data_IF_221118911797
#
_entry.id   IF_221118911797
#
_cell.length_a   1.000
_cell.length_b   1.000
_cell.length_c   1.000
_cell.angle_alpha   90.00
_cell.angle_beta   90.00
_cell.angle_gamma   90.00
#
_symmetry.space_group_name_H-M   'P 1'
#
loop_
_entity.id
_entity.type
_entity.pdbx_description
1 polymer ?
2 non-polymer ?
3 non-polymer ?
4 water ?
#
# COMPACT_ATOMS: atom_id res chain seq x y z
N UNK A 4 21.34 0.65 2.65
CA UNK A 4 20.94 -0.79 2.57
C UNK A 4 20.27 -1.26 3.88
N UNK A 5 20.02 -2.56 3.96
CA UNK A 5 19.47 -3.20 5.16
C UNK A 5 20.12 -4.58 5.31
N UNK A 6 20.29 -5.00 6.56
CA UNK A 6 20.94 -6.27 6.84
C UNK A 6 20.10 -7.37 6.22
N UNK A 7 18.81 -7.41 6.54
CA UNK A 7 17.91 -8.37 5.90
C UNK A 7 17.44 -7.77 4.58
N UNK A 8 17.05 -8.58 3.60
CA UNK A 8 16.63 -8.02 2.35
C UNK A 8 15.20 -7.49 2.39
N UNK A 9 14.93 -6.55 1.50
CA UNK A 9 13.73 -5.82 1.67
C UNK A 9 12.60 -6.76 1.37
N UNK A 10 12.80 -7.78 0.54
CA UNK A 10 11.68 -8.65 0.24
C UNK A 10 11.18 -9.40 1.48
N UNK A 11 12.06 -9.63 2.44
CA UNK A 11 11.69 -10.34 3.66
C UNK A 11 11.03 -9.34 4.57
N UNK A 12 11.74 -8.24 4.83
CA UNK A 12 11.20 -7.12 5.55
C UNK A 12 9.73 -6.87 5.20
N UNK A 13 9.41 -6.79 3.92
CA UNK A 13 8.04 -6.37 3.54
C UNK A 13 7.03 -7.48 3.74
N UNK A 14 7.47 -8.71 3.93
CA UNK A 14 6.48 -9.71 4.32
C UNK A 14 6.17 -9.70 5.82
N UNK A 15 7.07 -9.16 6.62
CA UNK A 15 6.95 -9.23 8.08
C UNK A 15 5.65 -8.60 8.64
N UNK A 16 5.28 -7.39 8.16
CA UNK A 16 4.07 -6.80 8.73
C UNK A 16 2.91 -7.68 8.36
N UNK A 17 2.95 -8.38 7.23
CA UNK A 17 1.79 -9.20 6.91
C UNK A 17 1.71 -10.34 7.91
N UNK A 18 2.86 -10.94 8.19
CA UNK A 18 2.79 -12.03 9.21
C UNK A 18 2.23 -11.45 10.50
N UNK A 19 2.65 -10.23 10.82
CA UNK A 19 2.27 -9.61 12.09
C UNK A 19 0.77 -9.46 12.13
N UNK A 20 0.18 -9.04 11.02
CA UNK A 20 -1.29 -8.87 10.95
C UNK A 20 -2.08 -10.16 11.16
N UNK A 21 -1.69 -11.20 10.44
CA UNK A 21 -2.38 -12.46 10.55
C UNK A 21 -2.18 -13.05 11.96
N UNK A 22 -0.99 -12.90 12.53
CA UNK A 22 -0.78 -13.46 13.86
C UNK A 22 -1.62 -12.67 14.79
N UNK A 23 -1.73 -11.37 14.49
CA UNK A 23 -2.57 -10.54 15.34
C UNK A 23 -4.03 -11.04 15.43
N UNK A 24 -4.61 -11.34 14.27
CA UNK A 24 -5.96 -11.83 14.15
C UNK A 24 -6.11 -13.16 14.90
N UNK A 25 -5.17 -14.08 14.62
CA UNK A 25 -5.11 -15.33 15.37
C UNK A 25 -5.13 -15.06 16.88
N UNK A 26 -4.30 -14.11 17.31
CA UNK A 26 -4.11 -13.83 18.73
C UNK A 26 -5.39 -13.35 19.38
N UNK A 27 -6.12 -12.49 18.70
CA UNK A 27 -7.41 -11.96 19.16
C UNK A 27 -8.50 -13.02 19.15
N UNK A 28 -8.34 -14.04 18.30
CA UNK A 28 -9.25 -15.19 18.23
C UNK A 28 -8.86 -16.31 19.19
N UNK A 29 -7.80 -16.07 19.96
CA UNK A 29 -7.44 -17.02 21.00
C UNK A 29 -6.97 -18.36 20.43
N UNK A 30 -6.47 -18.34 19.20
CA UNK A 30 -5.79 -19.49 18.63
C UNK A 30 -4.36 -19.55 19.17
N UNK A 31 -3.97 -20.70 19.71
CA UNK A 31 -2.77 -20.80 20.58
C UNK A 31 -1.52 -21.06 19.78
N UNK A 32 -1.66 -21.98 18.83
CA UNK A 32 -0.57 -22.46 17.98
C UNK A 32 -1.11 -22.61 16.57
N UNK A 33 -0.21 -22.50 15.60
CA UNK A 33 -0.52 -22.64 14.21
C UNK A 33 0.74 -23.13 13.52
N UNK A 34 0.61 -24.18 12.67
CA UNK A 34 1.74 -24.76 11.94
C UNK A 34 2.09 -23.89 10.74
N UNK A 35 3.28 -24.11 10.18
CA UNK A 35 3.67 -23.34 8.98
C UNK A 35 2.67 -23.58 7.87
N UNK A 36 2.20 -24.83 7.79
CA UNK A 36 1.23 -25.23 6.79
C UNK A 36 -0.14 -24.58 6.97
N UNK A 37 -0.71 -24.63 8.15
CA UNK A 37 -1.98 -23.96 8.36
C UNK A 37 -1.82 -22.46 8.13
N UNK A 38 -0.64 -21.94 8.47
CA UNK A 38 -0.38 -20.51 8.35
C UNK A 38 -0.27 -20.09 6.88
N UNK A 39 0.46 -20.88 6.10
CA UNK A 39 0.60 -20.55 4.68
C UNK A 39 -0.72 -20.75 3.93
N UNK A 40 -1.46 -21.79 4.26
CA UNK A 40 -2.81 -21.95 3.71
C UNK A 40 -3.62 -20.67 3.94
N UNK A 41 -3.60 -20.14 5.17
CA UNK A 41 -4.33 -18.92 5.52
C UNK A 41 -3.91 -17.67 4.75
N UNK A 42 -2.64 -17.60 4.37
CA UNK A 42 -2.04 -16.39 3.79
C UNK A 42 -1.74 -16.52 2.31
N UNK A 43 -1.82 -17.75 1.79
CA UNK A 43 -1.45 -18.06 0.41
C UNK A 43 -0.01 -17.70 0.14
N UNK A 44 0.86 -18.00 1.10
CA UNK A 44 2.30 -17.90 0.88
C UNK A 44 2.80 -19.33 1.08
N UNK A 45 4.02 -19.61 0.62
CA UNK A 45 4.63 -20.93 0.82
C UNK A 45 4.92 -21.14 2.30
N UNK A 46 4.72 -22.35 2.80
CA UNK A 46 5.09 -22.65 4.18
C UNK A 46 6.61 -22.62 4.35
N UNK A 47 7.37 -22.80 3.28
CA UNK A 47 8.83 -22.76 3.37
C UNK A 47 9.44 -21.35 3.32
N UNK A 48 8.74 -20.41 2.68
CA UNK A 48 9.24 -19.02 2.72
C UNK A 48 9.08 -18.46 4.14
N UNK A 49 7.89 -18.71 4.71
CA UNK A 49 7.57 -18.34 6.08
C UNK A 49 8.72 -18.73 6.99
N UNK A 50 9.14 -19.99 6.91
CA UNK A 50 10.21 -20.48 7.78
C UNK A 50 11.54 -19.80 7.43
N UNK A 51 11.82 -19.68 6.14
CA UNK A 51 13.03 -19.01 5.64
C UNK A 51 13.06 -17.58 6.16
N UNK A 52 11.95 -16.86 6.01
CA UNK A 52 11.85 -15.47 6.49
C UNK A 52 12.21 -15.37 7.98
N UNK A 53 11.51 -16.15 8.80
CA UNK A 53 11.62 -16.00 10.27
C UNK A 53 12.99 -16.43 10.70
N UNK A 54 13.56 -17.34 9.94
CA UNK A 54 14.88 -17.88 10.21
C UNK A 54 15.95 -16.80 10.23
N UNK A 55 15.66 -15.69 9.54
CA UNK A 55 16.52 -14.52 9.64
C UNK A 55 16.53 -13.97 11.06
N UNK A 56 15.52 -14.32 11.85
CA UNK A 56 15.43 -13.72 13.18
C UNK A 56 15.41 -14.67 14.38
N UNK A 57 15.31 -15.97 14.12
CA UNK A 57 15.55 -16.98 15.13
C UNK A 57 14.60 -18.18 15.12
N UNK A 58 14.87 -19.09 16.05
CA UNK A 58 14.16 -20.36 16.16
C UNK A 58 12.81 -20.22 16.84
N UNK A 59 11.80 -19.80 16.06
CA UNK A 59 10.43 -19.78 16.55
C UNK A 59 9.74 -21.09 16.16
N UNK A 60 8.65 -21.41 16.85
CA UNK A 60 7.96 -22.68 16.60
C UNK A 60 8.83 -23.92 16.77
N UNK A 61 8.30 -25.08 16.37
CA UNK A 61 9.08 -26.32 16.26
C UNK A 61 8.31 -27.55 15.82
N UNK A 62 9.04 -28.40 15.08
CA UNK A 62 8.76 -29.81 14.93
C UNK A 62 7.47 -30.22 15.65
N UNK A 63 6.36 -30.20 14.90
CA UNK A 63 5.16 -30.94 15.28
C UNK A 63 4.03 -30.20 15.96
N UNK A 64 4.29 -28.97 16.40
CA UNK A 64 3.28 -28.19 17.10
C UNK A 64 3.07 -26.85 16.40
N UNK A 65 4.01 -26.51 15.54
CA UNK A 65 3.98 -25.24 14.86
C UNK A 65 4.41 -24.11 15.79
N UNK A 66 4.02 -22.91 15.44
CA UNK A 66 4.43 -21.73 16.17
C UNK A 66 3.42 -21.50 17.26
N UNK A 67 3.90 -21.20 18.46
CA UNK A 67 3.07 -20.51 19.41
C UNK A 67 2.70 -19.11 18.90
N UNK A 68 1.40 -18.81 18.90
CA UNK A 68 0.89 -17.60 18.26
C UNK A 68 1.29 -16.31 18.99
N UNK A 69 1.11 -16.28 20.32
CA UNK A 69 1.52 -15.10 21.08
C UNK A 69 3.02 -14.86 20.93
N UNK A 70 3.81 -15.92 21.07
CA UNK A 70 5.25 -15.80 21.01
C UNK A 70 5.70 -15.21 19.69
N UNK A 71 5.17 -15.73 18.59
CA UNK A 71 5.57 -15.24 17.26
C UNK A 71 5.09 -13.80 17.00
N UNK A 72 3.87 -13.51 17.41
CA UNK A 72 3.32 -12.18 17.35
C UNK A 72 4.24 -11.22 18.10
N UNK A 73 4.65 -11.61 19.30
CA UNK A 73 5.44 -10.71 20.14
C UNK A 73 6.79 -10.45 19.53
N UNK A 74 7.40 -11.52 19.04
CA UNK A 74 8.69 -11.40 18.37
C UNK A 74 8.60 -10.55 17.11
N UNK A 75 7.52 -10.70 16.34
CA UNK A 75 7.35 -9.85 15.15
C UNK A 75 7.17 -8.39 15.55
N UNK A 76 6.47 -8.14 16.65
CA UNK A 76 6.28 -6.79 17.11
C UNK A 76 7.61 -6.12 17.41
N UNK A 77 8.48 -6.88 18.08
CA UNK A 77 9.79 -6.33 18.48
C UNK A 77 10.69 -6.27 17.28
N UNK A 78 10.64 -7.28 16.41
CA UNK A 78 11.38 -7.21 15.15
C UNK A 78 11.06 -5.93 14.27
N UNK A 79 9.79 -5.55 14.19
CA UNK A 79 9.35 -4.43 13.33
C UNK A 79 9.54 -3.09 14.07
N UNK A 80 10.18 -3.17 15.23
CA UNK A 80 10.48 -1.96 16.04
C UNK A 80 9.25 -1.40 16.72
N UNK A 81 8.18 -2.16 16.75
CA UNK A 81 6.93 -1.65 17.32
C UNK A 81 6.85 -1.77 18.86
N UNK A 82 7.93 -2.16 19.51
CA UNK A 82 7.99 -2.00 20.96
C UNK A 82 8.53 -0.63 21.36
N UNK A 83 8.64 0.30 20.41
CA UNK A 83 9.16 1.62 20.73
C UNK A 83 8.14 2.69 20.34
N UNK A 84 8.44 3.94 20.65
CA UNK A 84 7.62 5.12 20.31
C UNK A 84 8.29 5.98 19.25
N UNK A 85 7.52 6.40 18.26
CA UNK A 85 8.02 7.27 17.19
C UNK A 85 7.17 8.53 17.14
N UNK A 86 7.81 9.68 17.09
CA UNK A 86 7.08 10.92 17.00
C UNK A 86 6.91 11.27 15.54
N UNK A 87 5.67 11.49 15.11
CA UNK A 87 5.46 11.80 13.70
C UNK A 87 4.87 13.19 13.52
N UNK A 88 5.11 13.72 12.33
CA UNK A 88 4.32 14.80 11.84
C UNK A 88 3.81 14.50 10.42
N UNK A 89 2.76 15.20 10.05
CA UNK A 89 2.20 15.11 8.68
C UNK A 89 2.34 16.48 8.02
N UNK A 90 2.84 16.49 6.79
CA UNK A 90 2.84 17.75 6.07
C UNK A 90 1.77 17.63 5.00
N UNK A 91 0.82 18.57 5.01
CA UNK A 91 -0.32 18.64 4.11
C UNK A 91 -1.54 18.25 4.91
N UNK A 92 -2.42 19.20 5.17
CA UNK A 92 -3.67 18.90 5.85
C UNK A 92 -4.85 18.98 4.90
N UNK A 93 -4.69 18.50 3.68
CA UNK A 93 -5.85 18.42 2.77
C UNK A 93 -6.50 17.08 3.05
N UNK A 94 -7.29 16.56 2.11
CA UNK A 94 -7.98 15.32 2.39
C UNK A 94 -7.07 14.14 2.71
N UNK A 95 -5.96 14.00 2.01
CA UNK A 95 -5.08 12.89 2.27
C UNK A 95 -4.45 13.02 3.65
N UNK A 96 -3.86 14.17 3.97
CA UNK A 96 -3.18 14.28 5.25
C UNK A 96 -4.16 14.10 6.39
N UNK A 97 -5.40 14.59 6.24
CA UNK A 97 -6.41 14.37 7.31
C UNK A 97 -6.90 12.93 7.39
N UNK A 98 -7.00 12.22 6.27
CA UNK A 98 -7.27 10.78 6.30
C UNK A 98 -6.16 10.05 7.05
N UNK A 99 -4.91 10.40 6.79
CA UNK A 99 -3.84 9.66 7.47
C UNK A 99 -3.80 9.99 8.97
N UNK A 100 -4.03 11.27 9.31
CA UNK A 100 -4.23 11.65 10.73
C UNK A 100 -5.32 10.82 11.38
N UNK A 101 -6.30 10.36 10.61
CA UNK A 101 -7.38 9.52 11.18
C UNK A 101 -7.11 7.95 11.09
N UNK A 102 -5.87 7.57 10.80
CA UNK A 102 -5.46 6.18 10.93
C UNK A 102 -5.01 5.98 12.37
N UNK A 103 -5.98 5.92 13.28
CA UNK A 103 -5.67 6.01 14.74
C UNK A 103 -5.07 4.73 15.36
N UNK A 104 -5.24 3.58 14.70
CA UNK A 104 -4.52 2.39 15.10
C UNK A 104 -3.00 2.55 15.20
N UNK A 105 -2.40 3.36 14.33
CA UNK A 105 -0.96 3.64 14.39
C UNK A 105 -0.54 4.08 15.80
N UNK A 106 -1.40 4.83 16.50
CA UNK A 106 -1.05 5.37 17.82
C UNK A 106 -0.80 4.24 18.81
N UNK A 107 -1.62 3.19 18.71
CA UNK A 107 -1.51 2.03 19.59
C UNK A 107 -0.31 1.24 19.18
N UNK A 108 0.10 1.33 17.92
CA UNK A 108 1.31 0.64 17.51
C UNK A 108 2.51 1.51 17.81
N UNK A 109 2.28 2.70 18.36
CA UNK A 109 3.40 3.49 18.87
C UNK A 109 3.83 4.70 18.06
N UNK A 110 3.07 5.04 17.04
CA UNK A 110 3.38 6.23 16.24
C UNK A 110 2.53 7.38 16.77
N UNK A 111 3.18 8.36 17.42
CA UNK A 111 2.46 9.43 18.10
C UNK A 111 2.50 10.70 17.28
N UNK A 112 1.34 11.10 16.78
CA UNK A 112 1.26 12.26 15.88
C UNK A 112 1.41 13.53 16.73
N UNK A 113 2.45 14.31 16.49
CA UNK A 113 2.66 15.53 17.27
C UNK A 113 2.20 16.81 16.61
N UNK A 114 2.08 16.81 15.29
CA UNK A 114 1.79 18.08 14.61
C UNK A 114 1.41 17.82 13.18
N UNK A 115 0.63 18.74 12.63
CA UNK A 115 0.27 18.70 11.22
C UNK A 115 0.51 20.08 10.64
N UNK A 116 1.08 20.13 9.44
CA UNK A 116 1.52 21.38 8.87
C UNK A 116 0.93 21.64 7.50
N UNK A 117 0.63 22.91 7.23
CA UNK A 117 0.12 23.30 5.92
C UNK A 117 0.59 24.67 5.54
N UNK A 118 0.41 25.02 4.26
CA UNK A 118 0.67 26.36 3.77
C UNK A 118 -0.59 27.23 3.75
N UNK A 119 -1.74 26.59 3.70
CA UNK A 119 -3.04 27.26 3.63
C UNK A 119 -3.43 27.92 4.95
N UNK A 120 -3.36 29.27 5.03
CA UNK A 120 -3.79 29.97 6.24
C UNK A 120 -5.22 29.67 6.65
N UNK A 121 -6.10 29.34 5.71
CA UNK A 121 -7.46 29.01 6.09
C UNK A 121 -7.55 27.74 6.93
N UNK A 122 -6.43 27.04 7.07
CA UNK A 122 -6.40 25.77 7.82
C UNK A 122 -5.68 25.94 9.13
N UNK A 123 -4.91 27.01 9.30
CA UNK A 123 -4.20 27.21 10.56
C UNK A 123 -5.20 27.12 11.73
N UNK A 124 -4.82 26.43 12.80
CA UNK A 124 -5.72 26.31 13.95
C UNK A 124 -6.75 25.19 13.86
N UNK A 125 -6.94 24.56 12.71
CA UNK A 125 -7.89 23.46 12.67
C UNK A 125 -7.47 22.38 13.69
N UNK A 126 -8.45 21.80 14.38
CA UNK A 126 -8.15 20.72 15.31
C UNK A 126 -8.38 19.39 14.63
N UNK A 127 -7.36 18.55 14.65
CA UNK A 127 -7.54 17.19 14.16
C UNK A 127 -7.04 16.25 15.27
N UNK A 128 -7.98 15.45 15.77
CA UNK A 128 -7.86 14.75 17.05
C UNK A 128 -7.37 15.75 18.07
N UNK A 129 -6.23 15.45 18.68
CA UNK A 129 -5.72 16.35 19.69
C UNK A 129 -4.73 17.40 19.12
N UNK A 130 -4.47 17.40 17.82
CA UNK A 130 -3.46 18.38 17.35
C UNK A 130 -4.00 19.52 16.51
N UNK A 131 -3.21 20.58 16.42
CA UNK A 131 -3.54 21.72 15.60
C UNK A 131 -2.72 21.75 14.30
N UNK A 132 -3.37 22.18 13.23
CA UNK A 132 -2.69 22.46 11.97
C UNK A 132 -1.91 23.76 12.11
N UNK A 133 -0.62 23.70 11.79
CA UNK A 133 0.27 24.85 11.96
C UNK A 133 0.85 25.22 10.63
N UNK A 134 1.33 26.45 10.54
CA UNK A 134 2.04 26.95 9.37
C UNK A 134 3.32 26.16 9.20
N UNK A 135 3.51 25.57 8.02
CA UNK A 135 4.66 24.70 7.81
C UNK A 135 5.94 25.54 7.88
N UNK A 136 5.75 26.85 7.94
CA UNK A 136 6.90 27.75 8.11
C UNK A 136 7.67 27.37 9.37
N UNK A 137 6.94 26.97 10.40
CA UNK A 137 7.52 26.64 11.71
C UNK A 137 8.06 25.23 11.79
N UNK A 138 8.00 24.45 10.71
CA UNK A 138 8.17 23.00 10.85
C UNK A 138 9.61 22.65 11.29
N UNK A 139 10.60 23.40 10.80
CA UNK A 139 11.99 23.07 11.11
C UNK A 139 12.25 23.25 12.59
N UNK A 140 11.79 24.39 13.11
CA UNK A 140 11.75 24.63 14.53
C UNK A 140 11.04 23.54 15.33
N UNK A 141 9.82 23.20 14.89
CA UNK A 141 9.01 22.21 15.57
C UNK A 141 9.72 20.86 15.68
N UNK A 142 10.47 20.49 14.64
CA UNK A 142 11.11 19.18 14.53
C UNK A 142 12.24 19.00 15.54
N UNK A 143 12.92 20.11 15.83
CA UNK A 143 14.03 20.12 16.76
C UNK A 143 13.54 20.12 18.21
N UNK A 144 12.59 21.01 18.53
CA UNK A 144 11.99 21.06 19.85
C UNK A 144 11.32 19.76 20.22
N UNK A 145 10.69 19.08 19.26
CA UNK A 145 9.80 17.98 19.60
C UNK A 145 10.37 16.59 19.29
N UNK A 146 11.63 16.55 18.88
CA UNK A 146 12.28 15.28 18.57
C UNK A 146 11.42 14.45 17.61
N UNK A 147 11.12 14.98 16.43
CA UNK A 147 10.27 14.24 15.49
C UNK A 147 11.11 13.18 14.76
N UNK A 148 10.60 11.96 14.74
CA UNK A 148 11.27 10.87 14.09
C UNK A 148 10.88 10.75 12.62
N UNK A 149 9.57 10.82 12.34
CA UNK A 149 9.07 10.51 11.01
C UNK A 149 8.31 11.67 10.42
N UNK A 150 8.61 12.02 9.16
CA UNK A 150 7.78 13.01 8.46
C UNK A 150 6.94 12.32 7.40
N UNK A 151 5.65 12.60 7.41
CA UNK A 151 4.73 11.99 6.47
C UNK A 151 4.31 13.08 5.48
N UNK A 152 4.56 12.83 4.19
CA UNK A 152 4.30 13.83 3.17
C UNK A 152 3.02 13.57 2.42
N UNK A 153 2.09 14.52 2.53
CA UNK A 153 0.76 14.42 1.93
C UNK A 153 0.43 15.71 1.17
N UNK A 154 1.47 16.21 0.48
CA UNK A 154 1.37 17.45 -0.28
C UNK A 154 1.41 17.18 -1.78
N UNK A 155 1.10 18.21 -2.61
CA UNK A 155 1.20 18.02 -4.06
C UNK A 155 2.66 17.86 -4.46
N UNK A 156 2.88 17.20 -5.59
CA UNK A 156 4.21 16.80 -6.04
C UNK A 156 5.19 17.96 -6.17
N UNK A 157 4.69 19.07 -6.72
CA UNK A 157 5.55 20.07 -7.32
C UNK A 157 6.62 20.66 -6.40
N UNK A 158 6.44 20.47 -5.09
CA UNK A 158 7.33 21.11 -4.12
C UNK A 158 7.54 20.18 -2.94
N UNK A 159 7.30 18.89 -3.17
CA UNK A 159 7.73 17.86 -2.28
C UNK A 159 9.24 17.91 -1.98
N UNK A 160 10.07 18.04 -3.01
CA UNK A 160 11.52 17.90 -2.80
C UNK A 160 12.00 19.00 -1.85
N UNK A 161 11.58 20.22 -2.13
CA UNK A 161 11.93 21.36 -1.29
C UNK A 161 11.57 21.06 0.16
N UNK A 162 10.35 20.57 0.36
CA UNK A 162 9.86 20.27 1.70
C UNK A 162 10.63 19.11 2.32
N UNK A 163 10.90 18.07 1.54
CA UNK A 163 11.70 16.99 2.05
C UNK A 163 13.05 17.50 2.56
N UNK A 164 13.67 18.41 1.79
CA UNK A 164 15.01 18.92 2.15
C UNK A 164 14.94 19.58 3.52
N UNK A 165 13.92 20.41 3.73
CA UNK A 165 13.68 21.00 5.05
C UNK A 165 13.55 19.99 6.19
N UNK A 166 12.78 18.91 5.99
CA UNK A 166 12.67 17.92 7.06
C UNK A 166 14.03 17.28 7.29
N UNK A 167 14.75 17.04 6.20
CA UNK A 167 16.08 16.41 6.38
C UNK A 167 17.03 17.34 7.15
N UNK A 168 17.02 18.64 6.82
CA UNK A 168 17.94 19.59 7.51
C UNK A 168 17.65 19.64 9.02
N UNK A 169 16.35 19.53 9.35
CA UNK A 169 15.94 19.67 10.74
C UNK A 169 16.18 18.41 11.54
N UNK A 170 16.72 17.38 10.89
CA UNK A 170 17.09 16.19 11.63
C UNK A 170 16.12 15.02 11.49
N UNK A 171 15.19 15.08 10.55
CA UNK A 171 14.23 13.98 10.48
C UNK A 171 14.96 12.69 10.14
N UNK A 172 14.53 11.56 10.73
CA UNK A 172 15.16 10.27 10.45
C UNK A 172 14.53 9.49 9.27
N UNK A 173 13.28 9.76 8.95
CA UNK A 173 12.56 8.94 8.00
C UNK A 173 11.44 9.75 7.41
N UNK A 174 11.16 9.52 6.13
CA UNK A 174 10.07 10.17 5.43
C UNK A 174 9.14 9.08 4.85
N UNK A 175 7.85 9.16 5.15
CA UNK A 175 6.91 8.22 4.60
C UNK A 175 6.18 9.02 3.57
N UNK A 176 6.47 8.74 2.29
CA UNK A 176 6.10 9.66 1.25
C UNK A 176 4.92 9.14 0.44
N UNK A 177 3.84 9.91 0.39
CA UNK A 177 2.66 9.51 -0.44
C UNK A 177 2.69 9.98 -1.89
N UNK A 178 3.68 10.82 -2.25
CA UNK A 178 3.77 11.35 -3.62
C UNK A 178 4.51 10.46 -4.63
N UNK A 179 4.01 10.40 -5.90
CA UNK A 179 4.75 9.65 -6.91
C UNK A 179 5.81 10.52 -7.56
N UNK A 180 6.82 10.86 -6.79
CA UNK A 180 8.00 11.55 -7.27
C UNK A 180 8.99 10.60 -6.67
N UNK A 181 10.23 10.56 -7.11
CA UNK A 181 11.20 9.85 -6.30
C UNK A 181 12.14 10.83 -5.60
N UNK A 182 11.79 11.12 -4.35
CA UNK A 182 12.51 12.09 -3.53
C UNK A 182 13.96 11.71 -3.34
N UNK A 183 14.83 12.70 -3.40
CA UNK A 183 16.22 12.53 -3.06
C UNK A 183 16.38 12.81 -1.57
N UNK A 184 16.96 11.87 -0.83
CA UNK A 184 17.29 12.11 0.57
C UNK A 184 18.72 11.62 0.80
N UNK A 185 19.40 12.07 1.85
CA UNK A 185 20.67 11.37 2.06
C UNK A 185 20.49 9.88 2.33
N UNK A 186 21.61 9.17 2.28
CA UNK A 186 21.64 7.73 2.41
C UNK A 186 21.28 7.20 3.78
N UNK A 187 21.55 7.98 4.82
CA UNK A 187 21.17 7.59 6.17
C UNK A 187 19.68 7.88 6.55
N UNK A 188 18.93 8.53 5.66
CA UNK A 188 17.54 8.84 5.95
C UNK A 188 16.62 7.72 5.40
N UNK A 189 15.72 7.18 6.21
CA UNK A 189 14.79 6.15 5.70
C UNK A 189 13.71 6.80 4.82
N UNK A 190 13.65 6.43 3.55
CA UNK A 190 12.56 6.86 2.67
C UNK A 190 11.70 5.66 2.30
N UNK A 191 10.39 5.80 2.43
CA UNK A 191 9.45 4.73 2.11
C UNK A 191 8.37 5.39 1.32
N UNK A 192 8.23 4.97 0.07
CA UNK A 192 7.24 5.54 -0.88
C UNK A 192 6.02 4.65 -1.00
N UNK A 193 4.86 5.23 -0.77
CA UNK A 193 3.63 4.45 -0.86
C UNK A 193 3.21 4.54 -2.34
N UNK A 194 2.85 3.41 -2.93
CA UNK A 194 2.37 3.43 -4.28
C UNK A 194 1.06 2.65 -4.33
N UNK A 195 -0.07 3.35 -4.24
CA UNK A 195 -1.35 2.67 -4.20
C UNK A 195 -1.63 1.99 -5.53
N UNK A 196 -1.06 2.48 -6.63
CA UNK A 196 -1.27 1.83 -7.94
C UNK A 196 -0.68 0.43 -7.94
N UNK A 197 0.34 0.15 -7.12
CA UNK A 197 0.88 -1.22 -7.03
C UNK A 197 -0.21 -2.18 -6.53
N UNK A 198 -1.11 -1.69 -5.69
CA UNK A 198 -2.28 -2.49 -5.26
C UNK A 198 -3.38 -2.43 -6.31
N UNK A 199 -3.77 -1.24 -6.76
CA UNK A 199 -4.93 -1.19 -7.64
C UNK A 199 -4.69 -1.99 -8.91
N UNK A 200 -3.48 -1.95 -9.42
CA UNK A 200 -3.19 -2.57 -10.73
C UNK A 200 -3.21 -4.12 -10.62
N UNK A 201 -3.18 -4.67 -9.40
CA UNK A 201 -3.37 -6.12 -9.31
C UNK A 201 -4.86 -6.46 -9.50
N UNK A 202 -5.75 -5.46 -9.34
CA UNK A 202 -7.20 -5.62 -9.54
C UNK A 202 -7.50 -5.69 -11.02
N UNK A 203 -6.99 -4.74 -11.82
CA UNK A 203 -7.11 -4.80 -13.26
C UNK A 203 -6.42 -6.06 -13.80
N UNK A 204 -5.30 -6.46 -13.19
CA UNK A 204 -4.62 -7.69 -13.66
C UNK A 204 -5.58 -8.89 -13.58
N UNK A 205 -6.08 -9.11 -12.37
CA UNK A 205 -6.97 -10.22 -12.04
C UNK A 205 -8.28 -10.14 -12.78
N UNK A 206 -8.86 -8.94 -12.95
CA UNK A 206 -10.06 -8.86 -13.78
C UNK A 206 -9.84 -9.28 -15.23
N UNK A 207 -8.64 -9.03 -15.74
CA UNK A 207 -8.37 -9.16 -17.16
C UNK A 207 -7.63 -10.48 -17.45
N UNK A 208 -7.19 -11.17 -16.42
CA UNK A 208 -6.32 -12.36 -16.57
C UNK A 208 -6.82 -13.42 -17.57
N UNK A 209 -8.06 -13.88 -17.34
CA UNK A 209 -8.73 -14.83 -18.26
C UNK A 209 -8.61 -14.42 -19.74
N UNK A 210 -8.93 -13.16 -20.08
CA UNK A 210 -8.79 -12.66 -21.47
C UNK A 210 -7.33 -12.59 -21.92
N UNK A 211 -6.48 -12.04 -21.06
CA UNK A 211 -5.03 -12.07 -21.27
C UNK A 211 -4.57 -13.46 -21.73
N UNK A 212 -4.97 -14.50 -21.01
CA UNK A 212 -4.49 -15.84 -21.35
C UNK A 212 -5.17 -16.50 -22.55
N UNK A 213 -6.37 -16.04 -22.90
CA UNK A 213 -6.98 -16.44 -24.17
C UNK A 213 -6.15 -15.91 -25.34
N UNK A 214 -5.81 -14.61 -25.31
CA UNK A 214 -5.00 -13.96 -26.35
C UNK A 214 -3.63 -14.60 -26.50
N UNK A 215 -3.13 -15.21 -25.42
CA UNK A 215 -1.78 -15.80 -25.36
C UNK A 215 -1.71 -17.29 -25.65
N UNK A 216 -2.64 -18.08 -25.14
CA UNK A 216 -2.56 -19.52 -25.29
C UNK A 216 -3.25 -19.90 -26.57
N UNK B 4 -9.09 -17.13 -6.97
CA UNK B 4 -7.87 -17.80 -7.52
C UNK B 4 -7.42 -17.21 -8.88
N UNK B 5 -6.16 -17.53 -9.25
CA UNK B 5 -5.51 -16.89 -10.39
C UNK B 5 -4.68 -17.91 -11.21
N UNK B 6 -4.57 -17.72 -12.53
CA UNK B 6 -3.61 -18.48 -13.33
C UNK B 6 -2.16 -18.26 -12.83
N UNK B 7 -1.72 -17.03 -12.64
CA UNK B 7 -0.35 -16.80 -12.19
C UNK B 7 -0.43 -16.64 -10.68
N UNK B 8 0.62 -16.99 -9.93
CA UNK B 8 0.54 -16.86 -8.45
C UNK B 8 0.49 -15.37 -7.95
N UNK B 9 -0.21 -15.08 -6.85
CA UNK B 9 -0.25 -13.71 -6.35
C UNK B 9 1.14 -13.09 -6.09
N UNK B 10 2.10 -13.87 -5.62
CA UNK B 10 3.49 -13.34 -5.48
C UNK B 10 4.04 -12.73 -6.76
N UNK B 11 3.87 -13.42 -7.88
CA UNK B 11 4.30 -12.88 -9.16
C UNK B 11 3.45 -11.63 -9.49
N UNK B 12 2.13 -11.76 -9.39
CA UNK B 12 1.23 -10.69 -9.81
C UNK B 12 1.62 -9.41 -9.10
N UNK B 13 1.98 -9.48 -7.82
CA UNK B 13 2.31 -8.26 -7.06
C UNK B 13 3.64 -7.60 -7.44
N UNK B 14 4.53 -8.36 -8.05
CA UNK B 14 5.74 -7.75 -8.57
C UNK B 14 5.47 -7.01 -9.85
N UNK B 15 4.45 -7.43 -10.59
CA UNK B 15 4.32 -6.87 -11.92
C UNK B 15 4.12 -5.34 -11.95
N UNK B 16 3.25 -4.79 -11.06
CA UNK B 16 3.09 -3.34 -11.12
C UNK B 16 4.41 -2.64 -10.72
N UNK B 17 5.25 -3.31 -9.93
CA UNK B 17 6.53 -2.72 -9.57
C UNK B 17 7.47 -2.64 -10.79
N UNK B 18 7.51 -3.72 -11.59
CA UNK B 18 8.28 -3.68 -12.82
C UNK B 18 7.75 -2.55 -13.68
N UNK B 19 6.43 -2.52 -13.83
CA UNK B 19 5.78 -1.53 -14.67
C UNK B 19 6.22 -0.12 -14.23
N UNK B 20 6.14 0.16 -12.92
CA UNK B 20 6.51 1.44 -12.37
C UNK B 20 7.96 1.80 -12.68
N UNK B 21 8.88 0.87 -12.40
CA UNK B 21 10.30 1.13 -12.62
C UNK B 21 10.61 1.37 -14.11
N UNK B 22 10.01 0.59 -15.00
CA UNK B 22 10.16 0.78 -16.45
C UNK B 22 9.66 2.13 -16.99
N UNK B 23 8.47 2.51 -16.59
CA UNK B 23 7.93 3.84 -16.87
C UNK B 23 8.94 4.97 -16.70
N UNK B 24 9.53 5.04 -15.50
CA UNK B 24 10.63 5.94 -15.19
C UNK B 24 11.86 5.81 -16.10
N UNK B 25 12.30 4.58 -16.34
CA UNK B 25 13.41 4.36 -17.24
C UNK B 25 13.01 4.99 -18.56
N UNK B 26 11.75 4.78 -18.92
CA UNK B 26 11.22 5.31 -20.17
C UNK B 26 11.30 6.85 -20.11
N UNK B 27 10.81 7.45 -19.03
CA UNK B 27 10.92 8.91 -18.82
C UNK B 27 12.33 9.50 -18.86
N UNK B 28 13.34 8.76 -18.45
CA UNK B 28 14.75 9.18 -18.58
C UNK B 28 15.42 8.66 -19.85
N UNK B 29 14.63 8.39 -20.89
CA UNK B 29 15.12 7.74 -22.11
C UNK B 29 16.33 6.82 -21.88
N UNK B 30 16.18 5.86 -20.96
CA UNK B 30 17.05 4.67 -20.94
C UNK B 30 16.40 3.65 -21.90
N UNK B 31 17.18 3.11 -22.82
CA UNK B 31 16.62 2.33 -23.94
C UNK B 31 16.55 0.82 -23.68
N UNK B 32 17.44 0.32 -22.83
CA UNK B 32 17.69 -1.12 -22.74
C UNK B 32 17.90 -1.49 -21.29
N UNK B 33 17.26 -2.54 -20.83
CA UNK B 33 17.50 -2.92 -19.44
C UNK B 33 17.79 -4.42 -19.32
N UNK B 34 18.73 -4.77 -18.47
CA UNK B 34 18.97 -6.21 -18.17
C UNK B 34 18.21 -6.65 -16.91
N UNK B 35 17.93 -7.95 -16.84
CA UNK B 35 17.39 -8.58 -15.62
C UNK B 35 18.22 -8.23 -14.40
N UNK B 36 19.55 -8.18 -14.60
CA UNK B 36 20.50 -7.88 -13.56
C UNK B 36 20.35 -6.45 -13.00
N UNK B 37 20.29 -5.47 -13.90
CA UNK B 37 19.89 -4.09 -13.58
C UNK B 37 18.54 -4.03 -12.89
N UNK B 38 17.54 -4.69 -13.47
CA UNK B 38 16.24 -4.73 -12.80
C UNK B 38 16.38 -5.31 -11.41
N UNK B 39 17.23 -6.34 -11.28
CA UNK B 39 17.36 -7.08 -10.03
C UNK B 39 17.94 -6.20 -8.92
N UNK B 40 18.99 -5.47 -9.27
CA UNK B 40 19.63 -4.47 -8.40
C UNK B 40 18.57 -3.52 -7.80
N UNK B 41 17.79 -2.89 -8.67
CA UNK B 41 16.74 -1.98 -8.24
C UNK B 41 15.57 -2.59 -7.49
N UNK B 42 15.17 -3.79 -7.87
CA UNK B 42 13.93 -4.34 -7.42
C UNK B 42 14.06 -5.20 -6.17
N UNK B 43 15.24 -5.75 -5.89
CA UNK B 43 15.37 -6.65 -4.74
C UNK B 43 14.74 -8.01 -5.01
N UNK B 44 14.71 -8.35 -6.30
CA UNK B 44 14.25 -9.65 -6.74
C UNK B 44 15.44 -10.28 -7.52
N UNK B 45 15.75 -11.56 -7.30
CA UNK B 45 16.82 -12.20 -8.11
C UNK B 45 16.52 -12.05 -9.61
N UNK B 46 17.58 -11.85 -10.39
CA UNK B 46 17.50 -11.76 -11.83
C UNK B 46 16.82 -13.00 -12.42
N UNK B 47 17.11 -14.18 -11.90
CA UNK B 47 16.43 -15.37 -12.37
C UNK B 47 14.94 -15.38 -12.01
N UNK B 48 14.57 -14.81 -10.88
CA UNK B 48 13.14 -14.74 -10.59
C UNK B 48 12.45 -13.72 -11.54
N UNK B 49 13.14 -12.64 -11.93
CA UNK B 49 12.53 -11.66 -12.84
C UNK B 49 12.29 -12.35 -14.21
N UNK B 50 13.29 -13.08 -14.70
CA UNK B 50 13.13 -13.77 -16.02
C UNK B 50 11.94 -14.70 -15.86
N UNK B 51 11.86 -15.38 -14.73
CA UNK B 51 10.81 -16.37 -14.58
C UNK B 51 9.41 -15.71 -14.56
N UNK B 52 9.30 -14.59 -13.86
CA UNK B 52 8.04 -13.86 -13.76
C UNK B 52 7.63 -13.47 -15.18
N UNK B 53 8.57 -12.90 -15.92
CA UNK B 53 8.25 -12.38 -17.29
C UNK B 53 7.93 -13.48 -18.28
N UNK B 54 8.59 -14.64 -18.12
CA UNK B 54 8.38 -15.77 -19.02
C UNK B 54 6.95 -16.36 -19.02
N UNK B 55 6.17 -16.04 -18.00
CA UNK B 55 4.75 -16.38 -17.94
C UNK B 55 3.97 -15.77 -19.11
N UNK B 56 4.46 -14.68 -19.68
CA UNK B 56 3.65 -13.86 -20.60
C UNK B 56 4.34 -13.75 -21.97
N UNK B 57 5.60 -14.15 -22.03
CA UNK B 57 6.31 -14.26 -23.32
C UNK B 57 7.73 -13.73 -23.38
N UNK B 58 8.27 -13.70 -24.59
CA UNK B 58 9.69 -13.44 -24.78
C UNK B 58 9.95 -12.08 -25.37
N UNK B 59 9.82 -11.04 -24.52
CA UNK B 59 10.39 -9.72 -24.79
C UNK B 59 11.90 -9.91 -24.64
N UNK B 60 12.67 -9.31 -25.54
CA UNK B 60 14.13 -9.37 -25.49
C UNK B 60 14.63 -10.80 -25.60
N UNK B 61 15.95 -10.96 -25.55
CA UNK B 61 16.55 -12.29 -25.73
C UNK B 61 18.01 -12.37 -25.32
N UNK B 62 18.59 -13.54 -25.60
CA UNK B 62 20.04 -13.79 -25.65
C UNK B 62 20.87 -12.55 -25.31
N UNK B 63 21.45 -12.57 -24.11
CA UNK B 63 22.38 -11.53 -23.64
C UNK B 63 22.18 -10.12 -24.17
N UNK B 64 20.99 -9.56 -23.91
CA UNK B 64 20.67 -8.26 -24.48
C UNK B 64 19.74 -7.45 -23.59
N UNK B 65 19.22 -8.08 -22.53
CA UNK B 65 18.28 -7.42 -21.61
C UNK B 65 16.88 -7.30 -22.20
N UNK B 66 16.17 -6.21 -21.95
CA UNK B 66 14.89 -6.00 -22.63
C UNK B 66 14.91 -4.62 -23.28
N UNK B 67 14.19 -4.49 -24.37
CA UNK B 67 13.88 -3.16 -24.80
C UNK B 67 12.92 -2.54 -23.77
N UNK B 68 13.37 -1.47 -23.12
CA UNK B 68 12.56 -0.78 -22.09
C UNK B 68 11.13 -0.37 -22.54
N UNK B 69 11.01 0.20 -23.72
CA UNK B 69 9.73 0.70 -24.15
C UNK B 69 8.80 -0.47 -24.42
N UNK B 70 9.35 -1.49 -25.09
CA UNK B 70 8.57 -2.69 -25.37
C UNK B 70 8.11 -3.43 -24.08
N UNK B 71 8.97 -3.51 -23.08
CA UNK B 71 8.63 -4.27 -21.91
C UNK B 71 7.60 -3.45 -21.13
N UNK B 72 7.88 -2.17 -20.89
CA UNK B 72 6.86 -1.24 -20.36
C UNK B 72 5.47 -1.44 -20.96
N UNK B 73 5.40 -1.43 -22.29
CA UNK B 73 4.13 -1.48 -22.98
C UNK B 73 3.52 -2.86 -22.86
N UNK B 74 4.33 -3.91 -22.89
CA UNK B 74 3.77 -5.25 -22.70
C UNK B 74 3.14 -5.37 -21.27
N UNK B 75 3.83 -4.84 -20.27
CA UNK B 75 3.38 -4.84 -18.88
C UNK B 75 2.07 -4.06 -18.73
N UNK B 76 1.98 -2.94 -19.46
CA UNK B 76 0.75 -2.16 -19.54
C UNK B 76 -0.39 -3.06 -19.95
N UNK B 77 -0.14 -3.93 -20.92
CA UNK B 77 -1.24 -4.80 -21.39
C UNK B 77 -1.49 -5.94 -20.42
N UNK B 78 -0.41 -6.52 -19.92
CA UNK B 78 -0.48 -7.62 -18.97
C UNK B 78 -1.27 -7.19 -17.71
N UNK B 79 -1.09 -5.96 -17.25
CA UNK B 79 -1.81 -5.49 -16.06
C UNK B 79 -3.26 -5.11 -16.44
N UNK B 80 -3.64 -5.23 -17.71
CA UNK B 80 -4.99 -4.84 -18.12
C UNK B 80 -5.22 -3.35 -18.17
N UNK B 81 -4.15 -2.56 -18.23
CA UNK B 81 -4.36 -1.11 -18.19
C UNK B 81 -4.72 -0.56 -19.57
N UNK B 82 -4.92 -1.41 -20.56
CA UNK B 82 -5.40 -0.88 -21.83
C UNK B 82 -6.91 -1.01 -21.87
N UNK B 83 -7.50 -1.51 -20.78
CA UNK B 83 -8.95 -1.70 -20.74
C UNK B 83 -9.50 -0.54 -19.92
N UNK B 84 -10.82 -0.48 -19.77
CA UNK B 84 -11.53 0.57 -19.03
C UNK B 84 -12.31 -0.08 -17.89
N UNK B 85 -12.20 0.46 -16.67
CA UNK B 85 -12.93 -0.11 -15.53
C UNK B 85 -13.79 0.99 -14.91
N UNK B 86 -15.06 0.71 -14.74
CA UNK B 86 -15.92 1.68 -14.09
C UNK B 86 -15.81 1.48 -12.62
N UNK B 87 -15.44 2.54 -11.89
CA UNK B 87 -15.31 2.44 -10.44
C UNK B 87 -16.31 3.32 -9.70
N UNK B 88 -16.55 2.99 -8.42
CA UNK B 88 -17.25 3.88 -7.49
C UNK B 88 -16.48 3.93 -6.18
N UNK B 89 -16.72 4.97 -5.41
CA UNK B 89 -16.12 5.07 -4.11
C UNK B 89 -17.25 5.13 -3.09
N UNK B 90 -17.13 4.37 -1.99
CA UNK B 90 -18.11 4.46 -0.91
C UNK B 90 -17.42 5.16 0.25
N UNK B 91 -18.01 6.24 0.71
CA UNK B 91 -17.38 7.07 1.70
C UNK B 91 -16.84 8.34 1.07
N UNK B 92 -17.47 9.48 1.34
CA UNK B 92 -17.06 10.73 0.76
C UNK B 92 -16.41 11.64 1.82
N UNK B 93 -15.72 11.04 2.80
CA UNK B 93 -15.02 11.80 3.84
C UNK B 93 -13.62 12.08 3.35
N UNK B 94 -12.70 12.38 4.25
CA UNK B 94 -11.32 12.64 3.79
C UNK B 94 -10.70 11.58 2.95
N UNK B 95 -10.82 10.33 3.34
CA UNK B 95 -10.12 9.27 2.53
C UNK B 95 -10.76 9.07 1.16
N UNK B 96 -12.10 9.00 1.13
CA UNK B 96 -12.78 8.84 -0.18
C UNK B 96 -12.45 10.01 -1.09
N UNK B 97 -12.43 11.22 -0.57
CA UNK B 97 -12.08 12.36 -1.44
C UNK B 97 -10.60 12.28 -1.82
N UNK B 98 -9.72 11.92 -0.87
CA UNK B 98 -8.32 11.78 -1.29
C UNK B 98 -8.21 10.81 -2.47
N UNK B 99 -8.94 9.68 -2.43
CA UNK B 99 -8.82 8.64 -3.47
C UNK B 99 -9.46 9.09 -4.77
N UNK B 100 -10.53 9.87 -4.63
CA UNK B 100 -11.18 10.39 -5.81
C UNK B 100 -10.19 11.32 -6.50
N UNK B 101 -9.29 11.90 -5.71
CA UNK B 101 -8.24 12.75 -6.22
C UNK B 101 -6.98 12.03 -6.78
N UNK B 102 -6.91 10.70 -6.70
CA UNK B 102 -5.84 10.00 -7.43
C UNK B 102 -6.12 10.01 -8.94
N UNK B 103 -5.94 11.16 -9.57
CA UNK B 103 -6.41 11.33 -10.93
C UNK B 103 -5.55 10.55 -11.93
N UNK B 104 -4.32 10.20 -11.57
CA UNK B 104 -3.53 9.39 -12.50
C UNK B 104 -4.28 8.10 -12.87
N UNK B 105 -5.08 7.54 -11.97
CA UNK B 105 -5.77 6.27 -12.30
C UNK B 105 -6.65 6.36 -13.55
N UNK B 106 -7.26 7.53 -13.82
CA UNK B 106 -8.05 7.68 -15.08
C UNK B 106 -7.27 7.33 -16.36
N UNK B 107 -6.00 7.76 -16.43
CA UNK B 107 -5.11 7.41 -17.56
C UNK B 107 -4.85 5.91 -17.68
N UNK B 108 -4.98 5.18 -16.56
CA UNK B 108 -4.80 3.73 -16.64
C UNK B 108 -6.11 2.98 -16.83
N UNK B 109 -7.20 3.73 -17.06
CA UNK B 109 -8.45 3.11 -17.47
C UNK B 109 -9.45 2.93 -16.34
N UNK B 110 -9.19 3.55 -15.19
CA UNK B 110 -10.17 3.46 -14.09
C UNK B 110 -11.08 4.69 -14.14
N UNK B 111 -12.35 4.55 -14.55
CA UNK B 111 -13.16 5.76 -14.64
C UNK B 111 -14.09 5.87 -13.47
N UNK B 112 -13.87 6.85 -12.61
CA UNK B 112 -14.75 7.02 -11.44
C UNK B 112 -16.18 7.48 -11.84
N UNK B 113 -17.20 6.70 -11.47
CA UNK B 113 -18.56 7.03 -11.90
C UNK B 113 -19.37 7.69 -10.83
N UNK B 114 -19.08 7.43 -9.55
CA UNK B 114 -19.98 8.00 -8.53
C UNK B 114 -19.33 7.81 -7.16
N UNK B 115 -19.80 8.55 -6.15
CA UNK B 115 -19.29 8.44 -4.79
C UNK B 115 -20.55 8.45 -3.98
N UNK B 116 -20.54 7.65 -2.90
CA UNK B 116 -21.70 7.36 -2.12
C UNK B 116 -21.43 7.66 -0.66
N UNK B 117 -22.43 8.20 0.03
CA UNK B 117 -22.27 8.35 1.47
C UNK B 117 -23.63 8.12 2.17
N UNK B 118 -23.61 8.02 3.49
CA UNK B 118 -24.83 7.91 4.26
C UNK B 118 -25.29 9.29 4.75
N UNK B 119 -24.39 10.27 4.76
CA UNK B 119 -24.66 11.57 5.41
C UNK B 119 -25.46 12.51 4.44
N UNK B 120 -26.75 12.74 4.71
CA UNK B 120 -27.49 13.56 3.73
C UNK B 120 -26.88 14.96 3.50
N UNK B 121 -26.11 15.46 4.46
CA UNK B 121 -25.50 16.76 4.30
C UNK B 121 -24.57 16.78 3.08
N UNK B 122 -24.04 15.63 2.73
CA UNK B 122 -23.07 15.52 1.64
C UNK B 122 -23.72 15.21 0.30
N UNK B 123 -25.00 14.91 0.27
CA UNK B 123 -25.63 14.60 -1.05
C UNK B 123 -25.52 15.81 -1.99
N UNK B 124 -25.25 15.58 -3.27
CA UNK B 124 -25.01 16.68 -4.20
C UNK B 124 -23.60 17.27 -4.20
N UNK B 125 -22.77 17.01 -3.19
CA UNK B 125 -21.44 17.58 -3.23
C UNK B 125 -20.73 17.09 -4.49
N UNK B 126 -20.01 17.99 -5.17
CA UNK B 126 -19.37 17.62 -6.44
C UNK B 126 -17.89 17.41 -6.15
N UNK B 127 -17.37 16.26 -6.49
CA UNK B 127 -15.97 15.97 -6.28
C UNK B 127 -15.41 15.61 -7.65
N UNK B 128 -14.45 16.40 -8.09
CA UNK B 128 -14.10 16.50 -9.50
C UNK B 128 -15.34 16.42 -10.35
N UNK B 129 -15.46 15.30 -11.03
CA UNK B 129 -16.43 15.18 -12.10
C UNK B 129 -17.79 14.58 -11.64
N UNK B 130 -17.87 14.17 -10.38
CA UNK B 130 -18.97 13.29 -9.95
C UNK B 130 -19.64 13.86 -8.74
N UNK B 131 -20.87 13.42 -8.49
CA UNK B 131 -21.73 13.84 -7.38
C UNK B 131 -21.68 12.83 -6.23
N UNK B 132 -21.82 13.32 -5.01
CA UNK B 132 -22.03 12.42 -3.89
C UNK B 132 -23.53 12.06 -3.81
N UNK B 133 -23.81 10.77 -3.84
CA UNK B 133 -25.20 10.29 -3.85
C UNK B 133 -25.48 9.44 -2.61
N UNK B 134 -26.77 9.22 -2.33
CA UNK B 134 -27.16 8.41 -1.16
C UNK B 134 -26.73 6.96 -1.42
N UNK B 135 -25.95 6.40 -0.50
CA UNK B 135 -25.54 4.99 -0.64
C UNK B 135 -26.76 4.05 -0.72
N UNK B 136 -27.93 4.49 -0.26
CA UNK B 136 -29.14 3.66 -0.52
C UNK B 136 -29.42 3.41 -1.98
N UNK B 137 -28.90 4.24 -2.89
CA UNK B 137 -29.10 4.00 -4.32
C UNK B 137 -28.01 3.18 -5.00
N UNK B 138 -27.01 2.70 -4.24
CA UNK B 138 -25.77 2.22 -4.84
C UNK B 138 -26.02 0.96 -5.65
N UNK B 139 -26.97 0.13 -5.22
CA UNK B 139 -27.17 -1.18 -5.90
C UNK B 139 -27.84 -1.00 -7.29
N UNK B 140 -28.80 -0.10 -7.36
CA UNK B 140 -29.44 0.30 -8.65
C UNK B 140 -28.33 0.94 -9.54
N UNK B 141 -27.53 1.82 -8.94
CA UNK B 141 -26.44 2.51 -9.66
C UNK B 141 -25.41 1.52 -10.23
N UNK B 142 -24.98 0.56 -9.41
CA UNK B 142 -24.06 -0.47 -9.93
C UNK B 142 -24.55 -1.12 -11.21
N UNK B 143 -25.81 -1.55 -11.18
CA UNK B 143 -26.35 -2.34 -12.29
C UNK B 143 -26.55 -1.41 -13.48
N UNK B 144 -27.09 -0.23 -13.22
CA UNK B 144 -27.28 0.76 -14.28
C UNK B 144 -26.02 1.26 -14.97
N UNK B 145 -24.92 1.41 -14.23
CA UNK B 145 -23.72 1.97 -14.86
C UNK B 145 -22.62 0.95 -15.10
N UNK B 146 -22.98 -0.33 -15.01
CA UNK B 146 -22.01 -1.42 -15.24
C UNK B 146 -20.73 -1.22 -14.41
N UNK B 147 -20.90 -0.99 -13.11
CA UNK B 147 -19.73 -0.68 -12.29
C UNK B 147 -18.95 -1.96 -12.02
N UNK B 148 -17.66 -1.94 -12.20
CA UNK B 148 -16.84 -3.14 -11.95
C UNK B 148 -16.23 -3.18 -10.56
N UNK B 149 -15.75 -2.05 -10.07
CA UNK B 149 -14.93 -2.02 -8.82
C UNK B 149 -15.57 -1.05 -7.83
N UNK B 150 -15.78 -1.50 -6.60
CA UNK B 150 -16.24 -0.66 -5.47
C UNK B 150 -15.04 -0.43 -4.57
N UNK B 151 -14.78 0.85 -4.29
CA UNK B 151 -13.67 1.19 -3.44
C UNK B 151 -14.23 1.60 -2.10
N UNK B 152 -13.74 0.96 -1.05
CA UNK B 152 -14.36 1.18 0.26
C UNK B 152 -13.47 2.09 1.07
N UNK B 153 -14.05 3.22 1.47
CA UNK B 153 -13.38 4.23 2.29
C UNK B 153 -14.26 4.70 3.45
N UNK B 154 -14.86 3.76 4.18
CA UNK B 154 -15.79 4.04 5.28
C UNK B 154 -15.22 3.48 6.59
N UNK B 155 -15.81 3.83 7.76
CA UNK B 155 -15.47 3.19 9.04
C UNK B 155 -15.76 1.70 8.96
N UNK B 156 -14.96 0.92 9.67
CA UNK B 156 -15.08 -0.54 9.63
C UNK B 156 -16.43 -1.10 10.11
N UNK B 157 -17.05 -0.41 11.06
CA UNK B 157 -18.35 -0.82 11.66
C UNK B 157 -19.36 -1.51 10.72
N UNK B 158 -19.82 -0.85 9.69
CA UNK B 158 -20.73 -1.55 8.78
C UNK B 158 -20.16 -1.94 7.41
N UNK B 159 -18.86 -2.20 7.35
CA UNK B 159 -18.22 -2.48 6.05
C UNK B 159 -18.71 -3.79 5.43
N UNK B 160 -18.98 -4.80 6.26
CA UNK B 160 -19.38 -6.11 5.75
C UNK B 160 -20.73 -6.05 5.02
N UNK B 161 -21.68 -5.33 5.62
CA UNK B 161 -23.01 -5.20 5.04
C UNK B 161 -22.81 -4.39 3.73
N UNK B 162 -21.96 -3.37 3.76
CA UNK B 162 -21.69 -2.62 2.53
C UNK B 162 -21.10 -3.49 1.43
N UNK B 163 -20.17 -4.39 1.76
CA UNK B 163 -19.53 -5.28 0.77
C UNK B 163 -20.61 -6.23 0.26
N UNK B 164 -21.45 -6.72 1.15
CA UNK B 164 -22.58 -7.60 0.75
C UNK B 164 -23.52 -6.89 -0.23
N UNK B 165 -23.84 -5.62 -0.02
CA UNK B 165 -24.71 -4.95 -1.02
C UNK B 165 -24.02 -4.81 -2.37
N UNK B 166 -22.72 -4.47 -2.41
CA UNK B 166 -22.00 -4.29 -3.68
C UNK B 166 -21.97 -5.63 -4.37
N UNK B 167 -21.66 -6.68 -3.61
CA UNK B 167 -21.65 -8.05 -4.17
C UNK B 167 -22.97 -8.50 -4.79
N UNK B 168 -24.06 -8.31 -4.08
CA UNK B 168 -25.32 -8.84 -4.62
C UNK B 168 -25.84 -7.99 -5.77
N UNK B 169 -25.29 -6.78 -5.91
CA UNK B 169 -25.59 -5.96 -7.07
C UNK B 169 -24.75 -6.27 -8.32
N UNK B 170 -23.82 -7.20 -8.22
CA UNK B 170 -22.96 -7.57 -9.34
C UNK B 170 -21.56 -6.98 -9.36
N UNK B 171 -21.08 -6.40 -8.24
CA UNK B 171 -19.75 -5.86 -8.26
C UNK B 171 -18.75 -6.97 -8.69
N UNK B 172 -17.72 -6.66 -9.47
CA UNK B 172 -16.68 -7.68 -9.79
C UNK B 172 -15.46 -7.68 -8.89
N UNK B 173 -15.28 -6.58 -8.15
CA UNK B 173 -14.06 -6.46 -7.32
C UNK B 173 -14.28 -5.37 -6.31
N UNK B 174 -13.58 -5.51 -5.19
CA UNK B 174 -13.66 -4.51 -4.12
C UNK B 174 -12.22 -4.14 -3.76
N UNK B 175 -11.94 -2.85 -3.85
CA UNK B 175 -10.63 -2.30 -3.43
C UNK B 175 -10.84 -1.79 -1.99
N UNK B 176 -10.31 -2.49 -0.99
CA UNK B 176 -10.74 -2.26 0.41
C UNK B 176 -9.63 -1.55 1.24
N UNK B 177 -9.92 -0.36 1.75
CA UNK B 177 -8.97 0.34 2.65
C UNK B 177 -9.08 0.02 4.15
N UNK B 178 -10.04 -0.81 4.55
CA UNK B 178 -10.28 -0.97 5.96
C UNK B 178 -9.44 -2.05 6.60
N UNK B 179 -9.18 -1.96 7.91
CA UNK B 179 -8.46 -2.99 8.66
C UNK B 179 -9.42 -4.08 9.13
N UNK B 180 -9.92 -4.89 8.22
CA UNK B 180 -10.87 -5.90 8.56
C UNK B 180 -10.74 -6.84 7.38
N UNK B 181 -10.73 -8.15 7.61
CA UNK B 181 -10.84 -9.08 6.49
C UNK B 181 -12.32 -9.36 6.09
N UNK B 182 -12.77 -8.70 5.03
CA UNK B 182 -14.15 -8.88 4.52
C UNK B 182 -14.37 -10.22 3.85
N UNK B 183 -15.58 -10.76 4.00
CA UNK B 183 -15.92 -11.98 3.30
C UNK B 183 -16.57 -11.62 2.02
N UNK B 184 -16.05 -12.12 0.90
CA UNK B 184 -16.75 -12.03 -0.38
C UNK B 184 -16.72 -13.40 -1.04
N UNK B 185 -17.64 -13.65 -1.98
CA UNK B 185 -17.51 -14.96 -2.63
C UNK B 185 -16.22 -15.02 -3.45
N UNK B 186 -15.83 -16.26 -3.72
CA UNK B 186 -14.56 -16.62 -4.34
C UNK B 186 -14.39 -16.05 -5.73
N UNK B 187 -15.48 -15.74 -6.41
CA UNK B 187 -15.37 -15.21 -7.79
C UNK B 187 -15.18 -13.67 -7.82
N UNK B 188 -15.40 -13.04 -6.67
CA UNK B 188 -15.21 -11.58 -6.54
C UNK B 188 -13.77 -11.30 -6.07
N UNK B 189 -13.09 -10.41 -6.79
CA UNK B 189 -11.74 -10.03 -6.43
C UNK B 189 -11.79 -9.10 -5.22
N UNK B 190 -11.06 -9.45 -4.18
CA UNK B 190 -11.00 -8.54 -3.06
C UNK B 190 -9.52 -8.15 -2.83
N UNK B 191 -9.21 -6.87 -2.90
CA UNK B 191 -7.81 -6.41 -2.66
C UNK B 191 -7.80 -5.50 -1.44
N UNK B 192 -7.04 -5.89 -0.43
CA UNK B 192 -7.04 -5.14 0.82
C UNK B 192 -5.81 -4.24 0.82
N UNK B 193 -6.01 -2.93 0.97
CA UNK B 193 -4.92 -2.01 1.24
C UNK B 193 -4.64 -1.96 2.76
N UNK B 194 -3.43 -2.31 3.16
CA UNK B 194 -3.04 -2.19 4.54
C UNK B 194 -1.84 -1.25 4.53
N UNK B 195 -2.12 0.03 4.80
CA UNK B 195 -1.04 1.03 4.77
C UNK B 195 -0.03 0.74 5.85
N UNK B 196 -0.50 0.13 6.93
CA UNK B 196 0.42 -0.23 8.02
C UNK B 196 1.55 -1.15 7.51
N UNK B 197 1.31 -1.91 6.42
CA UNK B 197 2.40 -2.77 5.91
C UNK B 197 3.60 -1.99 5.37
N UNK B 198 3.31 -0.80 4.82
CA UNK B 198 4.38 0.18 4.45
C UNK B 198 5.00 0.90 5.68
N UNK B 199 4.18 1.52 6.51
CA UNK B 199 4.70 2.24 7.67
C UNK B 199 5.62 1.40 8.60
N UNK B 200 5.20 0.17 8.85
CA UNK B 200 5.93 -0.73 9.74
C UNK B 200 7.28 -1.15 9.17
N UNK B 201 7.47 -1.01 7.88
CA UNK B 201 8.85 -1.17 7.36
C UNK B 201 9.72 0.05 7.75
N UNK B 202 9.08 1.14 8.20
CA UNK B 202 9.88 2.34 8.47
C UNK B 202 10.43 2.14 9.87
N UNK B 203 9.51 1.79 10.79
CA UNK B 203 9.92 1.39 12.12
C UNK B 203 10.91 0.20 12.09
N UNK B 204 10.70 -0.77 11.22
CA UNK B 204 11.65 -1.89 11.16
C UNK B 204 13.03 -1.33 10.88
N UNK B 205 13.09 -0.47 9.86
CA UNK B 205 14.41 0.01 9.44
C UNK B 205 15.09 0.94 10.40
N UNK B 206 14.33 1.77 11.08
CA UNK B 206 14.89 2.65 12.10
C UNK B 206 15.54 1.83 13.22
N UNK B 207 15.22 0.54 13.25
CA UNK B 207 15.50 -0.24 14.45
C UNK B 207 16.47 -1.37 14.16
N UNK B 208 16.77 -1.60 12.88
CA UNK B 208 17.39 -2.86 12.48
C UNK B 208 18.83 -3.01 13.03
N UNK B 209 19.56 -1.90 13.08
CA UNK B 209 20.95 -1.89 13.48
C UNK B 209 20.88 -2.36 14.92
N UNK B 210 20.04 -1.68 15.70
CA UNK B 210 19.89 -1.97 17.11
C UNK B 210 19.36 -3.39 17.38
N UNK B 211 18.40 -3.85 16.57
CA UNK B 211 17.92 -5.21 16.72
C UNK B 211 19.08 -6.17 16.60
N UNK B 212 20.02 -5.83 15.72
CA UNK B 212 21.05 -6.81 15.35
C UNK B 212 22.28 -6.84 16.25
N UNK B 213 22.28 -5.98 17.26
CA UNK B 213 23.07 -6.23 18.47
C UNK B 213 22.35 -7.37 19.21
N UNK B 214 21.08 -7.11 19.59
CA UNK B 214 20.23 -8.03 20.37
C UNK B 214 20.22 -9.45 19.81
N UNK B 215 19.54 -9.63 18.67
CA UNK B 215 19.44 -10.95 18.03
C UNK B 215 20.80 -11.51 17.55
N UNK B 216 21.14 -11.30 16.28
CA UNK B 216 22.07 -12.22 15.57
C UNK B 216 23.47 -12.30 16.17
X LIG C 1 -5.48 18.52 -1.23
X LIG C 1 -5.45 19.65 -2.23
X LIG C 1 -6.79 18.09 -0.59
X LIG C 1 -4.36 18.83 -0.10
X LIG C 1 -3.02 19.22 -0.38
X LIG C 1 -2.66 20.12 0.79
X LIG C 1 -1.29 20.44 0.86
X LIG C 1 -3.39 21.45 0.69
X LIG C 1 -4.04 21.60 1.95
X LIG C 1 -2.27 22.48 0.48
X LIG C 1 -2.54 23.70 1.17
X LIG C 1 -1.12 21.80 1.20
X LIG C 1 0.20 22.15 0.70
X LIG C 1 0.60 22.45 -0.56
X LIG C 1 1.95 22.62 -0.53
X LIG C 1 2.36 22.44 0.75
X LIG C 1 3.57 22.51 1.40
X LIG C 1 4.70 22.81 0.74
X LIG C 1 3.62 22.28 2.72
X LIG C 1 2.52 22.02 3.45
X LIG C 1 1.33 21.98 2.87
X LIG C 1 1.24 22.17 1.53
X LIG C 1 -4.87 17.20 -1.99
X LIG C 1 -5.00 15.73 -1.32
X LIG C 1 -6.27 15.09 -1.78
X LIG C 1 -4.81 15.81 0.18
X LIG C 1 -3.81 14.91 -2.04
X LIG C 1 -2.39 15.11 -1.79
X LIG C 1 -1.55 14.26 -2.76
X LIG C 1 -2.27 13.06 -3.13
X LIG C 1 -1.24 14.93 -4.10
X LIG C 1 0.03 14.44 -4.57
X LIG C 1 -2.31 14.38 -5.02
X LIG C 1 -1.70 14.35 -6.30
X LIG C 1 -2.66 12.98 -4.50
X LIG C 1 -1.87 11.85 -5.08
X LIG C 1 -2.26 11.30 -6.29
X LIG C 1 -1.62 10.28 -6.89
X LIG C 1 -2.13 9.79 -8.18
X LIG C 1 -2.96 10.45 -8.81
X LIG C 1 -1.68 8.61 -8.60
X LIG C 1 -0.42 9.62 -6.23
X LIG C 1 -0.11 10.27 -4.89
X LIG C 1 -0.81 11.30 -4.39
X LIG D 1 -4.26 -9.52 3.12
X LIG D 1 -4.29 -10.96 2.93
X LIG D 1 -4.91 -9.07 4.36
X LIG D 1 -2.84 -9.27 2.94
X LIG D 1 -5.00 -8.83 2.07
X LIG E 1 0.79 5.89 -7.16
X LIG E 1 0.29 6.27 -8.49
X LIG E 1 -0.28 5.89 -6.20
X LIG E 1 1.46 4.60 -7.29
X LIG E 1 1.70 6.91 -6.70
X LIG F 1 4.88 -27.92 12.39
X LIG F 1 3.72 -28.25 13.22
X LIG F 1 5.92 -27.20 13.13
X LIG F 1 5.49 -29.14 11.88
X LIG F 1 4.41 -27.12 11.25
X LIG G 1 -14.32 10.55 7.58
X LIG G 1 -15.12 10.54 8.81
X LIG G 1 -13.61 11.78 7.01
X LIG G 1 -15.22 9.92 6.42
X LIG G 1 -16.04 8.80 6.76
X LIG G 1 -17.24 9.04 5.84
X LIG G 1 -17.93 7.84 5.57
X LIG G 1 -18.26 10.03 6.40
X LIG G 1 -18.51 10.81 5.23
X LIG G 1 -19.50 9.20 6.62
X LIG G 1 -20.75 9.83 6.32
X LIG G 1 -19.31 8.09 5.59
X LIG G 1 -19.90 6.82 6.05
X LIG G 1 -19.94 6.33 7.31
X LIG G 1 -20.60 5.12 7.27
X LIG G 1 -20.98 4.88 5.99
X LIG G 1 -21.64 3.81 5.35
X LIG G 1 -22.08 2.76 6.08
X LIG G 1 -21.84 3.87 4.02
X LIG G 1 -21.44 4.94 3.29
X LIG G 1 -20.79 5.99 3.90
X LIG G 1 -20.54 5.95 5.23
X LIG G 1 -13.31 9.32 7.77
X LIG G 1 -12.08 9.05 6.80
X LIG G 1 -10.93 9.84 7.40
X LIG G 1 -12.41 9.28 5.36
X LIG G 1 -11.74 7.51 7.08
X LIG G 1 -12.41 6.38 6.53
X LIG G 1 -11.67 5.10 6.97
X LIG G 1 -10.26 5.28 7.04
X LIG G 1 -12.07 4.59 8.35
X LIG G 1 -11.90 3.17 8.29
X LIG G 1 -10.98 5.15 9.24
X LIG G 1 -10.77 4.32 10.39
X LIG G 1 -9.75 5.17 8.36
X LIG G 1 -8.90 3.95 8.46
X LIG G 1 -8.04 3.77 9.54
X LIG G 1 -7.20 2.71 9.63
X LIG G 1 -6.37 2.56 10.83
X LIG G 1 -6.63 3.20 11.84
X LIG G 1 -5.34 1.69 10.75
X LIG G 1 -7.12 1.66 8.54
X LIG G 1 -8.03 1.99 7.39
X LIG G 1 -8.81 3.08 7.39
X LIG H 1 -4.06 -0.97 8.29
X LIG H 1 -4.44 -0.70 9.66
X LIG H 1 -3.22 0.12 7.82
X LIG H 1 -3.34 -2.22 8.20
X LIG H 1 -5.25 -1.17 7.45
X LIG I 1 19.85 -10.79 -18.84
X LIG I 1 20.23 -10.99 -17.45
X LIG I 1 18.81 -9.80 -19.00
X LIG I 1 21.07 -10.37 -19.54
X LIG I 1 19.36 -12.05 -19.40
X LIG J 1 10.07 2.49 -4.67
X LIG J 1 9.40 2.30 -3.39
X LIG J 1 9.57 3.70 -5.33
X LIG J 1 11.50 2.68 -4.43
X LIG J 1 9.86 1.29 -5.50
#
# INVERSE_FOLDING_TARGET
MSKKTIVSMAVIRRLPRYHRYLEELLKNDVKRISSRELSEKMGVTASQIRQDLNNFGGFGQQGYGYNVEELYNNLTKILGLDKTYNTIIIGAGNLGQAIANYTSFEKSGFNLKGIFDINPRLFGLKIRDVEVMDVETVEDFIARNKIDIGILCIPKDNAQYTADRLVRAGIKAIWNFLPIDLKVPDDVILENVHLSDSLFTVSYRLNEEELFKKLKGETAKIDG
MSKKTIVSMAVIRRLPRYHRYLEELLKNDVKRISSRELSEKMGVTASQIRQDLNNFGGFGQQGYGYNVEELYNNLTKILGLDKTYNTIIIGAGNLGQAIANYTSFEKSGFNLKGIFDINPRLFGLKIRDVEVMDVETVEDFIARNKIDIGILCIPKDNAQYTADRLVRAGIKAIWNFLPIDLKVPDDVILENVHLSDSLFTVSYRLNEEELFKKLKGETAKIDG
8NA PA O1A O2A O5B C5B C4B O4B C3B O3B C2B O2B C1B N9A C8A N7A C5A C6A N6A N1A C2A N3A C4A O3 PN O1N O2N O5D C5D C4D O4D C3D O3D C2D O2D C1D N1N C2N C3N C7N O7N N7N C4N C5N C6N
SO4 S O1 O2 O3 O4
SO4 S O1 O2 O3 O4
SO4 S O1 O2 O3 O4
8NA PA O1A O2A O5B C5B C4B O4B C3B O3B C2B O2B C1B N9A C8A N7A C5A C6A N6A N1A C2A N3A C4A O3 PN O1N O2N O5D C5D C4D O4D C3D O3D C2D O2D C1D N1N C2N C3N C7N O7N N7N C4N C5N C6N
SO4 S O1 O2 O3 O4
SO4 S O1 O2 O3 O4
SO4 S O1 O2 O3 O4
#
